data_IF_482875809010
#
_entry.id   IF_482875809010
#
_cell.length_a   1.000
_cell.length_b   1.000
_cell.length_c   1.000
_cell.angle_alpha   90.00
_cell.angle_beta   90.00
_cell.angle_gamma   90.00
#
_symmetry.space_group_name_H-M   'P 1'
#
loop_
_entity.id
_entity.type
_entity.pdbx_description
1 polymer ?
#
# COMPACT_ATOMS: atom_id res chain seq x y z
N UNK A 1 -8.26 -31.81 4.26
CA UNK A 1 -8.06 -31.26 5.97
C UNK A 1 -6.56 -30.98 5.20
N UNK A 2 -6.26 -29.94 5.49
CA UNK A 2 -4.95 -29.35 5.27
C UNK A 2 -4.77 -27.68 5.17
N UNK A 3 -5.17 -27.25 6.65
CA UNK A 3 -5.46 -25.96 6.86
C UNK A 3 -3.72 -25.47 6.47
N UNK A 4 -3.73 -24.93 5.73
CA UNK A 4 -2.28 -24.06 5.40
C UNK A 4 -2.43 -22.58 5.90
N UNK A 5 -2.21 -22.80 7.51
CA UNK A 5 -2.05 -22.23 8.65
C UNK A 5 -0.51 -20.77 8.21
N UNK A 6 -0.63 -20.64 7.07
CA UNK A 6 0.71 -19.75 6.66
C UNK A 6 0.35 -18.58 8.09
N UNK A 7 1.61 -18.41 8.63
CA UNK A 7 1.48 -17.25 9.58
C UNK A 7 1.52 -16.08 8.98
N UNK A 8 0.64 -15.35 8.32
CA UNK A 8 0.77 -13.90 7.74
C UNK A 8 0.84 -13.29 8.91
N UNK A 9 2.01 -12.86 8.95
CA UNK A 9 2.32 -12.10 10.14
C UNK A 9 3.65 -11.70 11.26
N UNK A 10 4.61 -12.69 10.75
CA UNK A 10 6.13 -12.55 11.03
C UNK A 10 6.99 -12.11 9.88
N UNK A 11 6.53 -12.23 8.99
CA UNK A 11 7.04 -11.43 7.70
C UNK A 11 7.70 -10.06 7.39
N UNK A 12 8.95 -9.92 7.13
CA UNK A 12 9.65 -8.43 6.62
C UNK A 12 8.56 -7.66 6.44
N UNK A 13 8.37 -6.58 6.25
CA UNK A 13 7.54 -5.16 5.33
C UNK A 13 8.55 -5.53 3.75
N UNK A 14 7.53 -5.22 3.23
CA UNK A 14 8.39 -5.16 1.16
C UNK A 14 9.21 -4.44 1.26
N UNK A 15 10.39 -4.68 0.66
CA UNK A 15 11.87 -4.13 -0.17
C UNK A 15 10.90 -2.69 -0.61
N UNK A 16 9.82 -3.13 -1.32
CA UNK A 16 9.86 -2.14 -2.13
C UNK A 16 9.36 -0.64 -0.81
N UNK A 17 8.42 -0.94 -0.24
CA UNK A 17 7.85 -0.08 1.02
C UNK A 17 9.01 0.23 1.69
N UNK A 18 10.29 -0.67 2.26
CA UNK A 18 11.26 -0.22 2.81
C UNK A 18 11.97 0.62 1.91
N UNK A 19 12.12 0.33 0.58
CA UNK A 19 13.36 1.59 -0.18
C UNK A 19 12.40 2.73 -0.33
N UNK A 20 10.75 3.17 -0.20
CA UNK A 20 10.51 4.51 -0.64
C UNK A 20 10.02 5.07 0.43
N UNK A 21 9.62 4.42 2.11
CA UNK A 21 9.23 5.42 3.07
C UNK A 21 9.97 6.54 3.59
N UNK A 22 10.61 6.52 2.88
CA UNK A 22 11.68 7.58 3.54
C UNK A 22 11.32 8.81 2.81
N UNK A 23 10.64 8.67 1.47
CA UNK A 23 10.21 10.03 0.46
C UNK A 23 8.84 10.75 1.54
N UNK A 24 8.11 9.89 2.31
CA UNK A 24 7.26 10.52 3.21
C UNK A 24 7.93 11.43 3.83
N UNK A 25 7.38 13.06 4.32
CA UNK A 25 7.64 13.82 4.66
C UNK A 25 7.67 13.56 6.40
N UNK A 26 8.66 14.45 7.07
CA UNK A 26 9.03 13.79 8.66
C UNK A 26 7.42 14.09 9.48
N UNK A 27 6.74 13.59 10.38
CA UNK A 27 6.04 14.11 10.97
C UNK A 27 4.34 13.60 10.55
N UNK A 28 4.64 13.31 9.13
CA UNK A 28 3.26 13.43 8.17
C UNK A 28 2.55 11.95 8.95
N UNK A 29 1.02 12.07 8.49
CA UNK A 29 0.42 10.84 8.92
C UNK A 29 0.48 9.81 7.58
N UNK A 30 0.57 8.49 7.91
CA UNK A 30 1.06 7.54 6.96
C UNK A 30 -0.68 6.93 6.59
N UNK A 31 -0.99 6.46 5.80
CA UNK A 31 -2.30 5.48 5.49
C UNK A 31 -1.26 4.09 5.64
N UNK A 32 -1.47 2.63 5.98
CA UNK A 32 -1.61 1.14 5.91
C UNK A 32 -2.71 0.85 5.57
N UNK A 33 -2.93 0.44 4.08
CA UNK A 33 -4.45 0.03 3.70
C UNK A 33 -4.30 -1.01 3.51
N UNK A 34 -5.74 -2.22 4.25
CA UNK A 34 -5.26 -3.26 3.96
C UNK A 34 -4.24 -3.91 4.82
N UNK A 35 -4.08 -2.99 5.81
CA UNK A 35 -2.43 -3.98 6.92
C UNK A 35 -2.20 -4.76 7.18
N UNK A 36 -4.03 -5.79 7.22
CA UNK A 36 -3.13 -7.17 7.79
C UNK A 36 -2.58 -6.69 9.34
N UNK A 37 -1.53 -7.95 9.55
CA UNK A 37 -0.99 -7.44 10.61
C UNK A 37 0.15 -6.19 10.82
N UNK A 38 -0.11 -5.38 10.20
CA UNK A 38 0.69 -4.21 10.44
C UNK A 38 2.66 -4.06 10.12
N UNK A 39 2.49 -5.40 9.32
CA UNK A 39 4.07 -5.01 8.81
C UNK A 39 4.30 -3.82 8.63
N UNK A 40 3.90 -3.38 7.60
CA UNK A 40 4.09 -1.92 7.03
C UNK A 40 3.89 -0.75 7.94
N UNK A 41 3.06 -0.96 8.67
CA UNK A 41 2.52 0.09 9.41
C UNK A 41 3.99 0.31 10.66
N UNK A 42 3.96 -0.99 11.25
CA UNK A 42 5.50 -0.96 12.13
C UNK A 42 6.45 -0.27 11.39
N UNK A 43 6.79 -0.70 10.20
CA UNK A 43 8.20 -0.29 9.50
C UNK A 43 7.96 1.75 9.34
N UNK A 44 6.55 2.27 9.39
CA UNK A 44 6.06 3.59 9.18
C UNK A 44 6.49 4.03 10.49
N UNK A 45 5.69 3.72 11.39
CA UNK A 45 6.02 4.18 12.53
C UNK A 45 7.86 4.11 13.37
N UNK A 46 8.42 2.88 13.10
CA UNK A 46 9.71 2.82 13.30
C UNK A 46 10.59 4.38 12.44
N UNK A 47 10.05 4.84 11.66
CA UNK A 47 10.62 6.07 10.87
C UNK A 47 10.25 7.04 11.45
N UNK A 48 9.38 6.97 12.67
CA UNK A 48 9.15 8.18 13.28
C UNK A 48 7.59 9.10 12.66
N UNK A 49 7.26 8.32 11.92
CA UNK A 49 5.57 8.41 11.51
C UNK A 49 4.46 8.19 12.40
N UNK A 50 3.32 9.33 12.03
CA UNK A 50 2.39 8.57 12.52
C UNK A 50 1.60 7.77 11.33
N UNK A 51 1.13 6.61 12.22
CA UNK A 51 0.38 6.07 10.80
C UNK A 51 -0.80 5.30 11.57
N UNK A 52 -1.73 5.25 10.90
CA UNK A 52 -3.31 4.77 10.67
C UNK A 52 -3.45 3.18 9.55
N UNK A 53 -3.31 2.32 10.37
CA UNK A 53 -3.43 0.94 9.94
C UNK A 53 -5.37 0.62 10.21
N UNK A 54 -5.55 0.68 8.37
CA UNK A 54 -6.63 -0.05 8.45
C UNK A 54 -7.03 -1.06 7.96
N UNK A 55 -8.13 -2.30 8.46
CA UNK A 55 -7.93 -3.08 7.70
C UNK A 55 -9.73 -3.85 7.88
N UNK A 56 -10.04 -4.42 8.08
CA UNK A 56 -11.70 -5.06 7.90
C UNK A 56 -11.28 -6.31 8.78
N UNK A 57 -10.13 -6.84 9.34
CA UNK A 57 -10.26 -7.90 10.00
C UNK A 57 -9.52 -7.51 11.69
N UNK A 58 -10.17 -7.04 12.80
CA UNK A 58 -10.37 -6.98 13.97
C UNK A 58 -9.07 -7.74 14.59
N UNK A 59 -9.07 -8.97 14.35
CA UNK A 59 -7.90 -10.01 14.75
C UNK A 59 -6.73 -9.83 14.18
N UNK A 60 -7.06 -9.33 13.05
CA UNK A 60 -5.63 -8.42 12.71
C UNK A 60 -5.19 -7.57 13.21
N UNK A 61 -5.92 -6.02 13.05
CA UNK A 61 -6.02 -5.03 13.43
C UNK A 61 -5.29 -5.37 15.04
N UNK A 62 -6.10 -6.46 15.89
CA UNK A 62 -5.70 -6.43 17.30
C UNK A 62 -3.83 -7.10 17.88
N UNK A 63 -3.35 -7.08 16.44
CA UNK A 63 -1.70 -7.40 16.49
C UNK A 63 -1.16 -6.15 16.50
N UNK A 64 -1.90 -5.30 16.59
CA UNK A 64 -0.86 -3.45 16.70
C UNK A 64 -1.72 -2.95 17.83
N UNK A 65 -2.08 -3.51 18.85
CA UNK A 65 -2.16 -2.96 20.02
C UNK A 65 -1.32 -2.55 20.58
N UNK A 66 -1.02 -1.15 21.12
CA UNK A 66 0.38 -0.77 22.13
C UNK A 66 1.41 -0.72 21.33
N UNK A 67 1.56 -0.55 19.39
CA UNK A 67 2.98 -0.09 19.06
C UNK A 67 2.35 1.08 18.73
N UNK A 68 3.61 2.02 19.40
CA UNK A 68 3.95 3.22 19.37
C UNK A 68 3.50 3.77 18.00
N UNK A 69 3.18 4.78 17.94
CA UNK A 69 2.86 5.87 16.36
C UNK A 69 1.45 5.04 15.64
N UNK A 70 1.17 3.73 15.87
CA UNK A 70 0.05 3.17 14.86
C UNK A 70 -1.09 3.41 15.78
N UNK A 71 -2.14 3.91 15.46
CA UNK A 71 -3.53 3.63 15.47
C UNK A 71 -4.38 2.95 14.15
N UNK A 72 -5.31 2.14 14.68
CA UNK A 72 -6.17 1.10 14.16
C UNK A 72 -7.56 1.87 13.81
N UNK A 73 -7.93 1.36 12.14
CA UNK A 73 -9.41 1.55 12.08
C UNK A 73 -9.87 0.75 11.43
N UNK A 74 -10.87 -0.31 12.07
CA UNK A 74 -11.60 -1.37 11.38
C UNK A 74 -12.50 -0.81 10.73
N UNK A 75 -12.35 -1.10 8.96
CA UNK A 75 -13.35 -1.06 8.12
C UNK A 75 -13.55 -1.70 6.88
N UNK A 76 -14.59 -2.15 6.11
CA UNK A 76 -14.71 -2.33 5.20
C UNK A 76 -14.78 -1.09 4.20
N UNK A 77 -13.75 -1.00 3.27
CA UNK A 77 -13.89 0.11 2.53
C UNK A 77 -14.22 -0.49 1.28
N UNK A 78 -14.44 -1.72 0.60
CA UNK A 78 -15.00 -2.08 -0.39
C UNK A 78 -16.97 -2.23 -0.52
N UNK A 79 -17.08 -2.43 1.00
CA UNK A 79 -18.17 -1.91 1.71
C UNK A 79 -19.44 -0.48 1.52
N UNK A 80 -18.36 0.25 2.19
CA UNK A 80 -18.99 1.26 2.71
C UNK A 80 -18.26 2.52 2.23
N UNK A 81 -18.60 4.04 2.08
CA UNK A 81 -18.05 5.07 1.73
C UNK A 81 -16.75 5.02 2.13
N UNK A 82 -15.67 5.81 1.13
CA UNK A 82 -14.04 6.10 1.93
C UNK A 82 -14.50 6.71 2.81
N UNK A 83 -13.55 6.42 4.04
CA UNK A 83 -13.90 7.38 5.68
C UNK A 83 -13.08 8.49 5.49
N UNK A 84 -12.48 9.34 4.18
CA UNK A 84 -11.18 9.88 4.33
C UNK A 84 -11.02 11.12 3.64
N UNK A 85 -11.22 11.95 3.88
CA UNK A 85 -10.93 13.75 3.29
C UNK A 85 -9.40 13.64 2.71
N UNK A 86 -9.78 14.56 1.60
CA UNK A 86 -8.99 14.87 0.58
C UNK A 86 -7.60 15.45 1.12
N UNK A 87 -6.41 15.15 0.70
CA UNK A 87 -5.24 15.95 1.28
C UNK A 87 -4.77 15.27 2.63
N UNK A 88 -5.48 14.57 3.12
CA UNK A 88 -4.98 14.24 4.65
C UNK A 88 -3.68 13.69 4.82
N UNK A 89 -3.23 12.40 4.25
CA UNK A 89 -2.35 11.75 4.26
C UNK A 89 -0.92 12.19 3.67
N UNK A 90 0.36 11.96 4.55
CA UNK A 90 1.84 12.13 3.64
C UNK A 90 1.89 11.35 3.08
N UNK A 91 1.95 9.95 3.44
CA UNK A 91 1.99 8.75 2.97
C UNK A 91 1.04 7.97 2.91
N UNK A 92 0.32 6.75 1.79
CA UNK A 92 -0.33 6.02 1.45
C UNK A 92 0.41 4.75 1.61
N UNK A 93 0.16 3.50 1.80
CA UNK A 93 0.86 2.22 1.69
C UNK A 93 -0.11 1.48 0.68
N UNK A 94 0.21 0.61 -0.23
CA UNK A 94 -1.09 -0.52 -0.42
C UNK A 94 -0.18 -2.00 -0.58
N UNK A 95 -0.09 -2.91 -0.04
CA UNK A 95 0.41 -4.17 -0.62
C UNK A 95 -0.73 -5.04 -0.78
N UNK A 96 -0.28 -6.16 -1.50
CA UNK A 96 -1.36 -7.26 -1.35
C UNK A 96 -2.82 -7.11 -1.84
N UNK A 97 -3.27 -5.76 -1.99
CA UNK A 97 -4.66 -5.83 -1.91
C UNK A 97 -4.64 -4.72 -3.70
N UNK A 98 -5.92 -5.11 -3.97
CA UNK A 98 -6.45 -4.34 -5.32
C UNK A 98 -8.15 -4.26 -4.63
N UNK A 99 -8.73 -2.75 -5.22
CA UNK A 99 -9.76 -2.58 -5.19
C UNK A 99 -9.86 -1.59 -6.37
N UNK A 100 -10.26 -1.65 -7.46
CA UNK A 100 -9.93 -0.73 -8.57
C UNK A 100 -10.76 0.67 -7.81
N UNK A 101 -12.15 0.49 -7.81
CA UNK A 101 -12.44 1.70 -7.37
C UNK A 101 -11.91 2.85 -6.31
N UNK A 102 -11.36 2.20 -5.25
CA UNK A 102 -10.30 2.66 -4.59
C UNK A 102 -8.78 3.65 -5.29
N UNK A 103 -8.41 3.38 -6.41
CA UNK A 103 -7.55 4.45 -7.04
C UNK A 103 -8.17 5.82 -6.80
N UNK A 104 -9.12 6.24 -7.22
CA UNK A 104 -9.35 7.88 -7.43
C UNK A 104 -9.40 8.07 -6.10
N UNK A 105 -10.50 7.64 -4.89
CA UNK A 105 -10.10 8.38 -3.43
C UNK A 105 -8.17 8.11 -3.04
N UNK A 106 -7.48 7.26 -3.02
CA UNK A 106 -6.61 6.85 -2.49
C UNK A 106 -5.67 8.30 -3.22
N UNK A 107 -5.69 8.58 -4.33
CA UNK A 107 -4.90 9.49 -4.83
C UNK A 107 -5.63 11.00 -4.32
N UNK A 108 -6.63 11.13 -4.19
CA UNK A 108 -7.55 12.19 -4.02
C UNK A 108 -7.15 12.45 -1.77
N UNK A 109 -6.64 11.82 -1.09
CA UNK A 109 -6.52 11.52 0.29
C UNK A 109 -4.98 11.96 0.49
N UNK A 110 -3.82 11.55 -0.80
CA UNK A 110 -2.73 12.18 -0.57
C UNK A 110 -2.96 13.73 -0.63
N UNK A 111 -2.01 14.32 0.59
CA UNK A 111 -1.76 15.14 0.54
C UNK A 111 -0.52 15.83 -0.55
N UNK A 112 -0.64 17.45 -0.37
CA UNK A 112 -0.12 17.84 -1.82
C UNK A 112 1.64 17.33 -1.53
N UNK A 113 2.42 16.79 -2.39
CA UNK A 113 3.59 16.17 -2.05
C UNK A 113 3.53 15.01 -1.22
N UNK A 114 2.50 13.99 -1.01
CA UNK A 114 2.12 12.99 -0.51
C UNK A 114 2.75 11.84 -1.63
N UNK A 115 3.15 11.09 -0.68
CA UNK A 115 3.98 9.43 -1.71
C UNK A 115 2.99 8.41 -1.49
N UNK A 116 2.43 7.62 -2.43
CA UNK A 116 1.99 6.43 -2.78
C UNK A 116 3.25 5.43 -3.26
N UNK A 117 2.70 4.65 -2.39
CA UNK A 117 3.86 3.48 -2.04
C UNK A 117 2.88 2.13 -2.65
N UNK A 118 2.44 1.48 -3.49
CA UNK A 118 1.91 0.20 -4.30
C UNK A 118 2.37 -0.75 -4.46
N UNK A 119 2.14 -1.91 -3.77
CA UNK A 119 2.56 -3.25 -4.70
C UNK A 119 1.55 -4.16 -4.18
N UNK A 120 1.55 -4.71 -5.71
CA UNK A 120 0.13 -6.02 -5.74
C UNK A 120 0.42 -6.66 -6.96
N UNK A 121 -0.23 -7.59 -6.63
CA UNK A 121 -0.42 -9.09 -7.90
C UNK A 121 -0.95 -8.40 -9.04
N UNK A 122 0.12 -8.84 -10.47
CA UNK A 122 -0.40 -8.91 -11.64
C UNK A 122 -0.77 -10.04 -12.31
N UNK A 123 -1.73 -10.24 -13.51
CA UNK A 123 -1.47 -11.66 -14.36
C UNK A 123 -0.26 -12.38 -14.63
N UNK A 124 -0.29 -13.18 -14.51
CA UNK A 124 0.61 -14.41 -14.76
C UNK A 124 0.80 -14.95 -13.17
N UNK A 125 0.81 -14.48 -11.89
CA UNK A 125 0.32 -14.60 -10.66
C UNK A 125 -0.21 -15.63 -10.26
N UNK A 126 -1.04 -16.09 -10.90
CA UNK A 126 -1.84 -17.56 -11.34
C UNK A 126 -1.30 -18.83 -10.96
N UNK A 127 0.38 -18.72 -11.62
CA UNK A 127 0.97 -20.02 -11.60
C UNK A 127 1.34 -20.27 -10.39
N UNK A 128 1.73 -19.17 -9.66
CA UNK A 128 2.76 -19.33 -8.54
C UNK A 128 1.95 -19.55 -7.42
N UNK A 129 0.42 -19.24 -7.30
CA UNK A 129 -0.16 -19.06 -6.27
C UNK A 129 -1.82 -18.34 -6.07
N UNK A 130 -2.00 -18.08 -5.01
CA UNK A 130 -3.13 -17.15 -4.88
C UNK A 130 -2.93 -15.48 -5.01
N UNK A 131 -3.23 -14.55 -5.15
CA UNK A 131 -4.61 -14.45 -6.08
C UNK A 131 -4.41 -15.43 -7.04
N UNK A 132 -5.83 -16.16 -8.01
CA UNK A 132 -5.49 -16.76 -8.84
C UNK A 132 -6.75 -16.33 -9.63
N UNK A 133 -7.97 -15.56 -9.12
CA UNK A 133 -9.10 -14.66 -9.41
C UNK A 133 -8.65 -13.55 -10.29
N UNK A 134 -9.04 -13.04 -11.97
CA UNK A 134 -8.24 -11.92 -12.42
C UNK A 134 -8.62 -10.55 -11.84
N UNK A 135 -9.81 -10.63 -11.09
CA UNK A 135 -10.28 -9.29 -10.08
C UNK A 135 -9.24 -8.88 -9.05
N UNK A 136 -8.63 -9.85 -8.84
CA UNK A 136 -6.96 -9.55 -7.74
C UNK A 136 -5.96 -9.47 -8.50
N UNK A 137 -5.88 -8.97 -9.84
CA UNK A 137 -4.61 -8.95 -10.89
C UNK A 137 -4.71 -8.05 -11.24
N UNK A 138 -3.39 -7.22 -11.27
CA UNK A 138 -3.55 -6.03 -12.27
C UNK A 138 -3.47 -6.63 -13.99
N UNK A 139 -4.06 -5.41 -15.04
CA UNK A 139 -3.57 -5.74 -15.96
C UNK A 139 -2.11 -5.02 -16.16
N UNK A 140 -1.12 -5.67 -17.45
CA UNK A 140 0.01 -4.91 -17.82
C UNK A 140 0.03 -3.38 -17.73
N UNK A 141 0.65 -2.81 -16.94
CA UNK A 141 1.03 -1.40 -16.76
C UNK A 141 -0.31 -0.83 -15.95
N UNK A 142 -1.30 -1.04 -15.43
CA UNK A 142 -2.08 -0.93 -14.89
C UNK A 142 -1.80 0.61 -13.59
N UNK A 143 -0.92 0.24 -13.23
CA UNK A 143 -0.15 1.03 -11.80
C UNK A 143 -0.14 2.49 -12.26
N UNK A 144 0.55 2.00 -13.70
CA UNK A 144 1.18 3.22 -14.26
C UNK A 144 0.28 4.21 -14.84
N UNK A 145 -0.86 3.32 -15.61
CA UNK A 145 -1.73 4.24 -16.09
C UNK A 145 -3.16 5.41 -14.93
N UNK A 146 -2.79 4.41 -13.73
CA UNK A 146 -3.43 5.15 -13.08
C UNK A 146 -2.49 5.92 -12.03
N UNK A 147 -1.40 6.20 -12.28
CA UNK A 147 -0.04 6.93 -11.87
C UNK A 147 -0.80 8.60 -12.80
N UNK A 148 -1.41 8.65 -13.55
CA UNK A 148 -1.48 9.55 -14.98
C UNK A 148 -2.71 10.55 -14.38
N UNK A 149 -3.43 10.79 -13.37
CA UNK A 149 -4.20 11.16 -12.59
C UNK A 149 -3.56 12.07 -11.74
N UNK A 150 -2.28 12.88 -11.78
CA UNK A 150 -2.26 13.79 -10.91
C UNK A 150 -1.20 13.30 -10.20
N UNK A 151 -0.42 12.41 -10.67
CA UNK A 151 0.84 11.67 -9.55
C UNK A 151 2.01 11.68 -10.94
N UNK A 152 3.30 12.01 -9.80
CA UNK A 152 4.70 12.02 -10.71
C UNK A 152 5.16 10.35 -10.27
N UNK A 153 5.25 9.95 -10.98
CA UNK A 153 6.42 8.62 -11.14
C UNK A 153 7.41 8.41 -10.34
N UNK A 154 7.85 8.29 -9.69
CA UNK A 154 9.50 7.54 -9.18
C UNK A 154 10.31 6.68 -8.88
N UNK A 155 9.29 5.39 -9.42
CA UNK A 155 9.65 4.21 -9.46
C UNK A 155 8.49 3.47 -9.99
N UNK A 156 8.46 2.59 -11.08
CA UNK A 156 7.59 1.10 -11.51
C UNK A 156 8.43 0.37 -11.98
N UNK A 157 7.99 -0.72 -11.11
CA UNK A 157 8.44 -2.43 -11.67
C UNK A 157 7.59 -3.07 -12.04
N UNK A 158 7.28 -4.20 -13.30
CA UNK A 158 6.25 -5.32 -13.45
C UNK A 158 7.42 -6.16 -13.76
N UNK A 159 7.12 -7.45 -13.02
CA UNK A 159 7.49 -8.45 -13.35
C UNK A 159 7.55 -9.61 -12.38
N UNK A 160 8.33 -10.80 -12.55
CA UNK A 160 8.84 -12.12 -11.83
C UNK A 160 9.39 -11.28 -10.43
N UNK A 161 9.18 -11.70 -9.40
CA UNK A 161 10.01 -11.79 -7.84
C UNK A 161 9.57 -13.01 -7.50
N UNK A 162 11.06 -13.31 -6.95
CA UNK A 162 11.75 -14.62 -6.38
C UNK A 162 11.29 -14.62 -4.88
N UNK A 163 11.21 -13.69 -4.14
CA UNK A 163 11.32 -13.40 -2.62
C UNK A 163 10.42 -12.39 -2.04
N UNK A 164 9.64 -12.92 -1.25
CA UNK A 164 9.60 -13.83 -0.18
C UNK A 164 9.55 -15.36 -0.57
N UNK A 165 8.48 -15.05 -1.76
CA UNK A 165 7.66 -16.26 -2.43
C UNK A 165 7.76 -15.79 -3.99
N UNK A 166 7.83 -16.68 -5.18
CA UNK A 166 7.64 -16.53 -6.30
C UNK A 166 6.22 -15.58 -6.49
N UNK A 167 6.37 -14.48 -7.52
CA UNK A 167 4.64 -13.82 -7.52
C UNK A 167 4.97 -13.01 -8.86
N UNK A 168 4.19 -12.60 -9.61
CA UNK A 168 4.01 -11.59 -10.82
C UNK A 168 3.46 -10.42 -9.69
N UNK A 169 4.08 -9.76 -9.83
CA UNK A 169 4.06 -8.31 -9.29
C UNK A 169 3.77 -7.25 -10.52
N UNK A 170 3.29 -5.79 -9.99
CA UNK A 170 3.50 -4.23 -10.17
C UNK A 170 3.91 -4.06 -9.00
N UNK A 171 4.25 -2.56 -9.21
CA UNK A 171 5.03 -2.07 -8.17
C UNK A 171 5.09 -0.39 -8.46
N UNK A 172 4.37 0.64 -7.70
CA UNK A 172 4.54 1.77 -8.24
C UNK A 172 4.77 2.65 -6.80
N UNK A 173 5.99 3.74 -7.25
CA UNK A 173 6.24 4.61 -6.09
C UNK A 173 5.90 6.02 -7.31
N UNK A 174 4.80 6.95 -6.67
CA UNK A 174 4.16 8.02 -6.94
C UNK A 174 4.03 8.90 -6.01
N UNK A 175 4.66 10.73 -6.12
CA UNK A 175 4.43 11.59 -5.23
C UNK A 175 3.28 12.33 -6.11
N UNK A 176 1.97 12.75 -5.14
CA UNK A 176 0.88 13.56 -5.81
C UNK A 176 1.93 15.23 -6.04
N UNK A 177 1.49 15.52 -7.03
CA UNK A 177 1.99 17.11 -7.57
C UNK A 177 1.76 18.13 -7.28
N UNK A 178 2.21 19.01 -6.53
CA UNK A 178 2.02 20.02 -5.57
C UNK A 178 2.09 21.04 -6.80
N UNK A 179 2.59 21.24 -8.18
CA UNK A 179 3.18 22.18 -8.72
C UNK A 179 4.25 21.26 -9.80
N UNK A 180 4.01 22.39 -11.34
CA UNK A 180 4.98 21.78 -12.12
C UNK A 180 6.99 21.74 -11.86
N UNK A 181 7.11 22.72 -10.47
CA UNK A 181 8.58 22.92 -10.41
C UNK A 181 8.82 22.28 -9.60
N UNK A 182 8.77 21.06 -9.40
CA UNK A 182 9.97 19.94 -9.06
C UNK A 182 11.22 20.12 -9.37
N UNK A 183 12.61 20.59 -8.75
CA UNK A 183 13.66 20.22 -9.43
C UNK A 183 14.31 18.68 -9.03
N UNK A 184 15.02 18.39 -10.03
CA UNK A 184 15.24 16.43 -10.42
C UNK A 184 16.63 16.96 -9.77
N UNK A 185 17.36 17.23 -8.90
CA UNK A 185 18.71 17.19 -8.59
C UNK A 185 18.90 16.41 -7.32
#
# INVERSE_FOLDING_TARGET
MGADGTLHGTEPASAWVARWIGLVSPGSEVLDLACGRGRHARLAASRGHRVLALDRDADALATLAGVPGVTTLQADVEAGPWPFVAGRFGGIIVTNYLHRPLFAPLIASLAPGGVLVYETFARGNERFGSPRNPAFLLEPGELLAVSTHGLCVLGFEQGLVSRPKSAQVQRLCAVRETAPDRALD
#
